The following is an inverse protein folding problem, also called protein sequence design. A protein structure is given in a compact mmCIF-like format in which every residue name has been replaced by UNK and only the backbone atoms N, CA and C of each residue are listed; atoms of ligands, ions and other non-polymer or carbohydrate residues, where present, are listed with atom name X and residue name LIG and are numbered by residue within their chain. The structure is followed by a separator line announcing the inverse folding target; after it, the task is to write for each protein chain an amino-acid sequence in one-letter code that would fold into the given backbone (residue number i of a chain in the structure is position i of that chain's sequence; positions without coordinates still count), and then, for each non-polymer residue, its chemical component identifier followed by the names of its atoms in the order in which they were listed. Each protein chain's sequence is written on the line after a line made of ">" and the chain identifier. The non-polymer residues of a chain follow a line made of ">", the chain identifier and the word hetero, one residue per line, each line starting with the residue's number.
data_IF_511945281587
#
_entry.id   IF_511945281587
#
_cell.length_a   1.000
_cell.length_b   1.000
_cell.length_c   1.000
_cell.angle_alpha   90.00
_cell.angle_beta   90.00
_cell.angle_gamma   90.00
#
_symmetry.space_group_name_H-M   'P 1'
#
loop_
_entity.id
_entity.type
_entity.pdbx_description
1 polymer ?
#
# COMPACT_ATOMS: atom_id res chain seq x y z
N UNK A 1 2.26 -10.84 -0.61
CA UNK A 1 3.38 -12.18 -0.97
C UNK A 1 4.38 -12.03 -0.01
N UNK A 2 5.29 -10.93 0.21
CA UNK A 2 6.22 -11.33 1.57
C UNK A 2 5.25 -11.18 3.17
N UNK A 3 4.13 -10.53 2.99
CA UNK A 3 3.44 -10.56 4.59
C UNK A 3 3.31 -12.05 5.03
N UNK A 4 2.89 -12.97 3.97
CA UNK A 4 2.24 -14.25 4.09
C UNK A 4 3.46 -15.46 4.19
N UNK A 5 4.63 -15.34 3.67
CA UNK A 5 6.16 -15.74 3.69
C UNK A 5 6.50 -15.76 5.11
N UNK A 6 6.39 -14.40 5.30
CA UNK A 6 6.54 -13.96 6.98
C UNK A 6 6.32 -14.46 8.06
N UNK A 7 4.70 -14.90 7.86
CA UNK A 7 3.61 -14.98 8.83
C UNK A 7 4.09 -16.85 8.94
N UNK A 8 3.88 -17.27 7.41
CA UNK A 8 4.73 -19.02 7.28
C UNK A 8 5.92 -19.44 8.72
N UNK A 9 6.34 -18.34 7.70
CA UNK A 9 8.33 -18.96 8.55
C UNK A 9 8.25 -18.01 10.14
N UNK A 10 7.21 -17.33 10.89
CA UNK A 10 6.78 -17.54 12.04
C UNK A 10 6.53 -18.46 12.56
N UNK A 11 5.50 -18.92 12.10
CA UNK A 11 4.35 -19.90 12.28
C UNK A 11 5.37 -20.91 12.43
N UNK A 12 6.47 -21.79 11.75
CA UNK A 12 7.07 -22.83 11.59
C UNK A 12 8.37 -22.50 12.85
N UNK A 13 8.89 -21.24 13.02
CA UNK A 13 9.76 -20.84 14.06
C UNK A 13 9.09 -21.09 15.47
N UNK A 14 7.91 -20.60 15.52
CA UNK A 14 7.47 -21.06 16.63
C UNK A 14 6.32 -22.54 17.31
N UNK A 15 6.68 -23.03 16.15
CA UNK A 15 6.17 -24.63 16.37
C UNK A 15 7.10 -25.36 16.74
N UNK A 16 8.35 -25.23 16.09
CA UNK A 16 9.68 -25.69 16.97
C UNK A 16 10.25 -25.35 17.84
N UNK A 17 9.59 -23.80 18.33
CA UNK A 17 10.20 -23.67 19.71
C UNK A 17 9.31 -24.05 20.66
N UNK A 18 8.09 -23.92 20.35
CA UNK A 18 7.15 -24.51 22.03
C UNK A 18 7.41 -25.99 21.59
N UNK A 19 7.57 -26.83 20.64
CA UNK A 19 8.46 -28.43 21.04
C UNK A 19 9.62 -28.17 21.91
N UNK A 20 10.23 -26.97 22.03
CA UNK A 20 11.65 -27.25 22.75
C UNK A 20 11.41 -26.81 24.40
N UNK A 21 10.09 -26.46 24.89
CA UNK A 21 9.86 -26.15 26.21
C UNK A 21 10.53 -25.54 27.24
N UNK A 22 10.76 -24.15 26.55
CA UNK A 22 11.53 -23.12 27.54
C UNK A 22 10.97 -21.66 27.45
N UNK A 23 11.54 -20.54 28.44
CA UNK A 23 11.56 -19.23 28.50
C UNK A 23 11.79 -18.63 27.18
N UNK A 24 12.14 -19.12 26.15
CA UNK A 24 13.13 -18.61 25.18
C UNK A 24 11.90 -18.64 24.28
N UNK A 25 11.06 -18.92 24.09
CA UNK A 25 10.13 -19.31 22.77
C UNK A 25 9.41 -17.71 23.29
N UNK A 26 9.00 -17.41 24.49
CA UNK A 26 8.12 -16.22 24.70
C UNK A 26 9.55 -15.42 24.35
N UNK A 27 10.79 -14.91 24.68
CA UNK A 27 11.37 -13.62 24.81
C UNK A 27 11.14 -13.93 22.89
N UNK A 28 11.31 -14.95 22.08
CA UNK A 28 11.31 -14.82 20.60
C UNK A 28 10.19 -14.22 19.77
N UNK A 29 8.71 -14.89 20.99
CA UNK A 29 7.50 -14.38 20.62
C UNK A 29 7.35 -12.89 20.62
N UNK A 30 8.17 -11.84 21.16
CA UNK A 30 8.17 -10.67 21.37
C UNK A 30 9.23 -10.24 20.63
N UNK A 31 10.25 -10.44 20.38
CA UNK A 31 11.22 -9.88 19.45
C UNK A 31 10.17 -10.01 18.06
N UNK A 32 9.73 -11.37 17.83
CA UNK A 32 8.93 -11.52 16.24
C UNK A 32 8.31 -10.54 16.10
N UNK A 33 7.11 -10.39 17.34
CA UNK A 33 5.82 -9.20 16.85
C UNK A 33 6.21 -8.21 17.39
N UNK A 34 7.42 -7.77 17.70
CA UNK A 34 8.06 -6.40 17.62
C UNK A 34 8.63 -5.50 16.26
N UNK A 35 9.35 -6.78 15.73
CA UNK A 35 9.80 -6.75 14.34
C UNK A 35 8.78 -6.49 13.44
N UNK A 36 7.45 -7.30 13.68
CA UNK A 36 6.03 -7.07 13.09
C UNK A 36 5.50 -5.97 13.27
N UNK A 37 5.34 -5.48 14.63
CA UNK A 37 4.88 -3.84 14.87
C UNK A 37 5.53 -3.09 14.29
N UNK A 38 6.84 -2.98 14.22
CA UNK A 38 7.97 -1.89 13.63
C UNK A 38 7.78 -1.65 12.00
N UNK A 39 7.74 -2.78 11.58
CA UNK A 39 7.70 -2.98 10.05
C UNK A 39 5.91 -2.56 9.51
N UNK A 40 5.15 -3.06 10.15
CA UNK A 40 4.02 -2.39 9.86
C UNK A 40 3.70 -0.60 10.01
N UNK A 41 4.44 -0.07 11.12
CA UNK A 41 4.63 1.12 11.71
C UNK A 41 5.09 1.92 10.12
N UNK A 42 6.38 1.26 9.94
CA UNK A 42 7.52 2.15 8.98
C UNK A 42 6.49 1.90 7.43
N UNK A 43 5.58 0.67 7.43
CA UNK A 43 4.87 1.01 5.88
C UNK A 43 3.72 2.01 6.03
N UNK A 44 3.11 2.01 7.28
CA UNK A 44 2.58 3.28 7.15
C UNK A 44 2.60 4.26 7.56
N UNK A 45 3.65 4.63 7.95
CA UNK A 45 4.34 6.25 7.50
C UNK A 45 5.03 6.62 6.11
N UNK A 46 5.46 5.66 5.30
CA UNK A 46 5.67 5.32 4.77
C UNK A 46 4.72 5.76 3.47
N UNK A 47 3.34 5.28 3.65
CA UNK A 47 2.10 5.22 2.92
C UNK A 47 1.68 6.89 3.08
N UNK A 48 2.01 7.07 4.05
CA UNK A 48 1.21 8.45 4.46
C UNK A 48 1.85 9.53 3.89
N UNK A 49 3.48 9.28 3.91
CA UNK A 49 4.30 10.61 2.78
C UNK A 49 4.07 10.51 1.60
N UNK A 50 3.85 9.30 1.00
CA UNK A 50 3.53 8.84 -0.63
C UNK A 50 2.13 9.90 -0.61
N UNK A 51 1.27 9.96 0.25
CA UNK A 51 0.16 10.06 -0.03
C UNK A 51 0.04 11.77 0.12
N UNK A 52 0.65 12.26 1.34
CA UNK A 52 0.82 13.51 1.45
C UNK A 52 1.66 14.48 0.37
N UNK A 53 2.40 13.75 -0.48
CA UNK A 53 3.54 14.13 -1.76
C UNK A 53 2.49 14.19 -2.97
N UNK A 54 1.56 12.97 -2.95
CA UNK A 54 0.54 13.37 -4.37
C UNK A 54 -0.32 14.37 -3.60
N UNK A 55 -0.74 14.52 -2.61
CA UNK A 55 -1.72 15.81 -2.45
C UNK A 55 -1.14 16.87 -2.72
N UNK A 56 0.20 17.38 -2.64
CA UNK A 56 1.01 18.72 -2.48
C UNK A 56 1.05 18.80 -4.25
N UNK A 57 0.81 18.21 -5.19
CA UNK A 57 1.25 17.75 -6.60
C UNK A 57 0.17 17.44 -7.33
N UNK A 58 -1.60 17.84 -6.61
CA UNK A 58 -2.40 17.27 -7.46
C UNK A 58 -2.92 17.36 -8.65
N UNK A 59 -2.38 18.48 -8.93
CA UNK A 59 -2.94 19.46 -10.64
C UNK A 59 -2.12 18.59 -11.78
N UNK A 60 -0.72 18.91 -11.31
CA UNK A 60 0.62 18.00 -12.02
C UNK A 60 -0.02 16.59 -12.15
N UNK A 61 -0.34 16.16 -11.11
CA UNK A 61 -0.66 14.55 -11.31
C UNK A 61 -2.08 14.49 -12.11
N UNK A 62 -2.70 14.71 -11.95
CA UNK A 62 -4.04 14.90 -12.88
C UNK A 62 -3.71 14.95 -14.18
N UNK A 63 -2.98 16.27 -14.34
CA UNK A 63 -2.55 16.78 -16.08
C UNK A 63 -1.37 14.63 -16.74
N UNK A 64 -1.11 14.50 -15.54
CA UNK A 64 -0.31 13.57 -15.81
C UNK A 64 -1.34 12.19 -16.23
N UNK A 65 -2.42 12.15 -15.22
CA UNK A 65 -2.93 10.88 -14.96
C UNK A 65 -4.22 11.07 -16.71
N UNK A 66 -4.22 12.58 -16.84
CA UNK A 66 -5.15 12.93 -18.08
C UNK A 66 -4.30 12.46 -19.67
N UNK A 67 -3.22 12.66 -19.50
CA UNK A 67 -2.12 11.76 -20.80
C UNK A 67 -1.63 10.80 -20.79
N UNK A 68 -1.91 9.66 -19.43
CA UNK A 68 -1.09 8.67 -19.69
C UNK A 68 -2.43 7.39 -19.26
N UNK A 69 -3.69 7.96 -19.18
CA UNK A 69 -4.36 6.91 -18.64
C UNK A 69 -4.93 6.58 -19.68
N UNK A 70 -5.21 5.05 -19.52
CA UNK A 70 -5.37 4.36 -20.53
C UNK A 70 -7.39 4.04 -20.74
N UNK A 71 -7.68 3.98 -19.44
CA UNK A 71 -9.36 3.54 -19.22
C UNK A 71 -9.33 2.06 -18.27
N UNK A 72 -8.41 1.38 -18.36
CA UNK A 72 -8.10 -0.16 -18.49
C UNK A 72 -7.67 0.11 -16.90
N UNK A 73 -8.59 -0.33 -15.92
CA UNK A 73 -8.76 0.36 -14.39
C UNK A 73 -7.32 -0.58 -13.78
N UNK A 74 -6.91 -1.87 -14.11
CA UNK A 74 -5.97 -2.43 -13.43
C UNK A 74 -4.59 -2.29 -14.17
N UNK A 75 -4.79 -1.64 -14.94
CA UNK A 75 -3.34 -1.40 -16.22
C UNK A 75 -3.34 -0.12 -15.32
N UNK A 76 -4.12 1.15 -14.97
CA UNK A 76 -4.50 2.53 -15.02
C UNK A 76 -3.77 2.28 -13.25
N UNK A 77 -4.18 1.42 -12.35
CA UNK A 77 -4.05 1.51 -10.86
C UNK A 77 -2.59 1.00 -11.21
N UNK A 78 -1.95 -0.26 -11.75
CA UNK A 78 -0.34 -0.06 -11.57
C UNK A 78 0.13 0.46 -11.86
N UNK A 79 -0.20 1.68 -13.11
CA UNK A 79 0.47 2.81 -13.68
C UNK A 79 1.16 4.64 -12.43
N UNK A 80 -0.17 4.52 -11.83
CA UNK A 80 -0.33 5.24 -11.28
C UNK A 80 0.22 4.83 -9.79
N UNK A 81 1.07 3.72 -9.34
CA UNK A 81 1.18 2.82 -8.33
C UNK A 81 2.44 3.31 -8.48
N UNK A 82 3.09 3.25 -9.69
CA UNK A 82 4.46 3.06 -9.71
C UNK A 82 5.00 4.68 -10.24
N UNK A 83 4.43 5.33 -10.70
CA UNK A 83 4.65 6.87 -10.91
C UNK A 83 4.46 7.61 -9.26
N UNK A 84 3.40 7.49 -8.39
CA UNK A 84 3.22 8.20 -7.42
C UNK A 84 3.36 6.88 -6.42
N UNK A 85 3.90 6.46 -6.29
CA UNK A 85 4.67 5.46 -5.16
C UNK A 85 3.70 5.33 -4.04
N UNK A 86 2.45 5.25 -4.45
CA UNK A 86 0.92 5.11 -3.69
C UNK A 86 0.67 3.76 -3.43
N UNK A 87 0.36 3.50 -1.91
CA UNK A 87 0.04 2.29 -1.53
C UNK A 87 -1.26 2.21 -2.32
N UNK A 88 -1.72 0.46 -2.65
CA UNK A 88 -3.00 0.35 -3.32
C UNK A 88 -4.16 0.91 -3.15
N UNK A 89 -4.85 0.98 -2.04
CA UNK A 89 -5.87 1.57 -1.40
C UNK A 89 -6.23 3.48 -2.05
N UNK A 90 -5.18 3.86 -1.91
CA UNK A 90 -4.77 5.39 -1.97
C UNK A 90 -4.91 5.43 -3.81
N UNK A 91 -4.18 4.92 -4.48
CA UNK A 91 -4.64 4.64 -5.64
C UNK A 91 -6.02 4.49 -6.57
N UNK A 92 -6.84 3.63 -5.61
CA UNK A 92 -7.93 3.56 -6.02
C UNK A 92 -8.46 4.65 -5.76
N UNK A 93 -8.23 5.44 -4.89
CA UNK A 93 -9.47 6.40 -4.29
C UNK A 93 -8.91 7.39 -5.26
N UNK A 94 -7.65 7.71 -5.47
CA UNK A 94 -7.19 8.81 -6.68
C UNK A 94 -7.85 8.52 -8.12
N UNK A 95 -7.64 7.16 -8.69
CA UNK A 95 -8.29 6.85 -9.89
C UNK A 95 -9.70 7.14 -9.52
N UNK A 96 -10.49 6.85 -8.52
CA UNK A 96 -11.96 6.92 -8.85
C UNK A 96 -12.07 8.12 -8.25
N UNK A 97 -11.73 9.05 -7.53
CA UNK A 97 -11.31 10.63 -8.17
C UNK A 97 -11.27 11.03 -8.97
N UNK A 98 -10.29 10.67 -9.76
CA UNK A 98 -10.13 12.03 -10.92
C UNK A 98 -10.98 11.00 -11.88
N UNK A 99 -11.50 10.17 -12.31
CA UNK A 99 -12.89 9.67 -12.84
C UNK A 99 -13.77 10.27 -12.46
N UNK A 100 -14.47 10.32 -11.35
CA UNK A 100 -15.74 11.39 -11.16
C UNK A 100 -15.52 12.81 -11.57
N UNK A 101 -14.67 13.51 -11.35
CA UNK A 101 -13.97 14.52 -12.23
C UNK A 101 -14.08 15.09 -13.78
N UNK A 102 -13.69 14.19 -14.07
CA UNK A 102 -13.67 14.04 -15.47
C UNK A 102 -14.54 14.13 -16.46
N UNK A 103 -15.94 13.01 -15.21
CA UNK A 103 -17.18 12.79 -15.75
C UNK A 103 -17.72 13.61 -15.47
N UNK A 104 -17.69 14.46 -14.33
CA UNK A 104 -18.34 15.86 -14.45
C UNK A 104 -18.19 17.22 -15.29
N UNK A 105 -16.64 17.14 -15.67
CA UNK A 105 -15.92 17.80 -16.96
C UNK A 105 -16.35 17.87 -18.28
N UNK A 106 -16.84 16.23 -18.25
CA UNK A 106 -17.54 15.87 -20.40
C UNK A 106 -18.71 16.18 -19.95
N UNK A 107 -19.80 16.81 -19.21
CA UNK A 107 -21.31 16.86 -18.47
C UNK A 107 -21.65 18.07 -18.50
N UNK A 108 -20.67 19.27 -18.31
CA UNK A 108 -20.31 20.83 -18.42
C UNK A 108 -20.36 20.98 -20.21
N UNK A 109 -19.99 20.19 -21.20
CA UNK A 109 -19.71 20.54 -22.31
C UNK A 109 -21.14 20.52 -23.25
N UNK A 110 -22.30 19.84 -22.76
CA UNK A 110 -23.39 20.42 -23.84
C UNK A 110 -24.13 20.97 -23.02
#
# INVERSE_FOLDING_TARGET
>A
MMKAVLAAASCLLLFAFYRKGGNGSLYYFLIVSAVFFAVGRLEEYGNRKAVASFHARKEAAYLWMGQNLTGNRIADLKLIRKQFALPMAAAVEVLDEYRKTEGRQSGKAV
#
